data_IF_562614351422
#
_entry.id   IF_562614351422
#
_cell.length_a   1.000
_cell.length_b   1.000
_cell.length_c   1.000
_cell.angle_alpha   90.00
_cell.angle_beta   90.00
_cell.angle_gamma   90.00
#
_symmetry.space_group_name_H-M   'P 1'
#
loop_
_entity.id
_entity.type
_entity.pdbx_description
1 polymer ?
#
# COMPACT_ATOMS: atom_id res chain seq x y z
N UNK A 1 0.44 -21.52 -38.54
CA UNK A 1 1.63 -20.96 -37.18
C UNK A 1 2.32 -22.02 -37.65
N UNK A 2 3.56 -22.18 -37.41
CA UNK A 2 4.71 -23.11 -36.88
C UNK A 2 4.57 -23.71 -35.85
N UNK A 3 4.61 -25.42 -35.79
CA UNK A 3 4.72 -25.87 -34.86
C UNK A 3 5.54 -25.36 -33.16
N UNK A 4 6.59 -24.55 -33.52
CA UNK A 4 6.92 -23.95 -32.37
C UNK A 4 6.02 -22.64 -32.02
N UNK A 5 5.10 -22.02 -32.83
CA UNK A 5 4.56 -21.08 -32.16
C UNK A 5 3.52 -21.22 -31.26
N UNK A 6 2.94 -22.72 -31.96
CA UNK A 6 1.70 -23.22 -30.97
C UNK A 6 2.12 -23.81 -29.42
N UNK A 7 3.16 -24.40 -29.81
CA UNK A 7 3.92 -24.97 -28.44
C UNK A 7 4.26 -23.99 -27.21
N UNK A 8 4.90 -22.55 -27.81
CA UNK A 8 4.88 -21.41 -27.05
C UNK A 8 3.54 -20.60 -26.70
N UNK A 9 2.99 -20.78 -27.40
CA UNK A 9 1.44 -20.38 -26.67
C UNK A 9 0.93 -21.26 -26.10
N UNK A 10 0.71 -22.11 -25.64
CA UNK A 10 0.42 -22.94 -24.66
C UNK A 10 1.15 -23.38 -23.64
N UNK A 11 2.62 -22.89 -23.67
CA UNK A 11 3.32 -22.63 -22.30
C UNK A 11 2.92 -21.04 -21.59
N UNK A 12 2.57 -20.32 -22.85
CA UNK A 12 2.14 -19.08 -21.88
C UNK A 12 0.71 -19.56 -21.56
N UNK A 13 -0.29 -20.22 -21.90
CA UNK A 13 -1.35 -20.00 -21.41
C UNK A 13 -1.56 -21.01 -20.10
N UNK A 14 -0.54 -22.20 -20.22
CA UNK A 14 -0.38 -23.10 -18.81
C UNK A 14 0.41 -22.26 -17.75
N UNK A 15 0.91 -21.22 -17.75
CA UNK A 15 2.00 -20.56 -16.77
C UNK A 15 0.59 -19.38 -16.24
N UNK A 16 0.31 -18.36 -17.49
CA UNK A 16 -0.72 -17.50 -16.52
C UNK A 16 -1.67 -18.15 -15.99
N UNK A 17 -2.62 -19.34 -16.26
CA UNK A 17 -3.48 -20.03 -15.78
C UNK A 17 -3.50 -20.66 -14.43
N UNK A 18 -2.38 -21.13 -14.34
CA UNK A 18 -1.80 -21.50 -13.18
C UNK A 18 -1.93 -20.02 -11.78
N UNK A 19 -1.05 -19.06 -12.37
CA UNK A 19 -1.31 -17.67 -11.33
C UNK A 19 -2.31 -17.33 -11.49
N UNK A 20 -3.04 -17.29 -12.36
CA UNK A 20 -4.97 -16.62 -12.34
C UNK A 20 -5.48 -17.87 -11.11
N UNK A 21 -5.18 -18.51 -11.21
CA UNK A 21 -6.05 -20.10 -10.04
C UNK A 21 -5.56 -19.72 -9.07
N UNK A 22 -4.40 -19.70 -8.64
CA UNK A 22 -3.63 -19.23 -7.23
C UNK A 22 -4.58 -17.59 -7.02
N UNK A 23 -4.35 -16.64 -7.71
CA UNK A 23 -4.76 -15.28 -7.64
C UNK A 23 -6.35 -15.57 -7.11
N UNK A 24 -7.32 -15.99 -8.13
CA UNK A 24 -8.68 -16.52 -7.89
C UNK A 24 -9.07 -16.86 -5.86
N UNK A 25 -8.31 -18.14 -6.12
CA UNK A 25 -8.30 -18.41 -4.62
C UNK A 25 -8.02 -17.76 -3.55
N UNK A 26 -7.08 -16.86 -3.72
CA UNK A 26 -6.63 -16.22 -2.52
C UNK A 26 -7.49 -14.94 -2.82
N UNK A 27 -7.67 -13.85 -3.35
CA UNK A 27 -8.56 -12.88 -3.51
C UNK A 27 -9.52 -12.52 -4.39
N UNK A 28 -10.64 -13.51 -5.33
CA UNK A 28 -11.44 -13.29 -5.61
C UNK A 28 -12.38 -14.44 -4.80
N UNK A 29 -11.93 -15.42 -4.79
CA UNK A 29 -13.01 -16.32 -3.95
C UNK A 29 -14.31 -16.73 -4.81
N UNK A 30 -15.39 -16.57 -4.02
CA UNK A 30 -16.79 -16.46 -5.34
C UNK A 30 -16.93 -15.01 -5.41
N UNK A 31 -16.73 -14.04 -5.40
CA UNK A 31 -17.07 -12.50 -6.01
C UNK A 31 -17.11 -12.52 -7.08
N UNK A 32 -18.21 -12.36 -7.86
CA UNK A 32 -18.35 -11.97 -9.17
C UNK A 32 -17.86 -10.52 -9.84
N UNK A 33 -16.83 -10.50 -10.82
CA UNK A 33 -16.26 -9.52 -10.96
C UNK A 33 -17.07 -8.91 -12.22
N UNK A 34 -17.59 -7.74 -12.22
CA UNK A 34 -18.43 -6.92 -13.36
C UNK A 34 -17.22 -6.24 -14.24
N UNK A 35 -16.58 -5.71 -13.74
CA UNK A 35 -15.80 -4.99 -14.65
C UNK A 35 -14.38 -5.83 -14.79
N UNK A 36 -13.66 -5.74 -15.78
CA UNK A 36 -12.24 -5.98 -15.62
C UNK A 36 -11.49 -4.47 -16.35
N UNK A 37 -10.41 -4.18 -15.55
CA UNK A 37 -10.39 -3.21 -16.32
C UNK A 37 -8.79 -3.51 -16.82
N UNK A 38 -8.40 -2.79 -17.96
CA UNK A 38 -7.19 -2.83 -18.39
C UNK A 38 -6.08 -2.08 -18.80
N UNK A 39 -5.00 -1.86 -18.16
CA UNK A 39 -4.42 -0.54 -18.81
C UNK A 39 -2.94 -1.24 -19.36
N UNK A 40 -2.59 -0.60 -20.30
CA UNK A 40 -1.42 -1.10 -21.32
C UNK A 40 -1.57 -0.70 -22.38
N UNK A 41 -0.27 -1.12 -22.92
CA UNK A 41 0.22 0.02 -24.74
C UNK A 41 -1.05 -1.29 -25.84
N UNK A 42 -1.01 -2.17 -25.60
CA UNK A 42 -2.01 -3.18 -26.66
C UNK A 42 -3.28 -2.91 -26.30
N UNK A 43 -3.55 -3.25 -25.39
CA UNK A 43 -4.89 -3.23 -24.92
C UNK A 43 -5.65 -1.94 -26.09
N UNK A 44 -4.75 -0.92 -26.00
CA UNK A 44 -5.68 0.42 -26.67
C UNK A 44 -5.92 0.20 -28.02
N UNK A 45 -4.81 -0.73 -28.34
CA UNK A 45 -5.11 -0.71 -29.91
C UNK A 45 -6.08 -1.90 -30.45
N UNK A 46 -6.30 -2.73 -29.52
CA UNK A 46 -6.99 -4.20 -29.74
C UNK A 46 -8.64 -3.46 -29.22
N UNK A 47 -8.46 -2.66 -28.37
CA UNK A 47 -10.10 -2.53 -27.78
C UNK A 47 -10.41 -1.26 -28.38
N UNK A 48 -9.60 -0.54 -29.82
CA UNK A 48 -10.42 0.56 -31.17
C UNK A 48 -10.94 -0.43 -32.12
N UNK A 49 -10.67 -1.73 -31.99
CA UNK A 49 -11.07 -2.37 -33.19
C UNK A 49 -12.66 -3.16 -32.81
N UNK A 50 -12.73 -3.44 -31.31
CA UNK A 50 -13.81 -4.39 -30.93
C UNK A 50 -15.48 -2.81 -30.65
N UNK A 51 -15.97 -2.96 -30.90
CA UNK A 51 -17.50 -2.44 -30.51
C UNK A 51 -17.55 -1.99 -28.93
N UNK A 52 -17.58 -1.00 -29.02
CA UNK A 52 -18.02 -1.00 -27.40
C UNK A 52 -19.06 -0.03 -26.86
N UNK A 53 -19.91 -0.51 -26.06
CA UNK A 53 -20.46 0.60 -25.13
C UNK A 53 -21.07 1.56 -25.12
N UNK A 54 -22.08 2.29 -26.10
CA UNK A 54 -21.97 3.66 -26.16
C UNK A 54 -22.43 4.34 -24.63
N UNK A 55 -22.79 3.58 -23.76
CA UNK A 55 -23.02 4.58 -22.40
C UNK A 55 -22.12 4.66 -21.62
N UNK A 56 -21.01 3.76 -21.60
CA UNK A 56 -19.89 3.21 -20.50
C UNK A 56 -18.36 3.61 -21.35
N UNK A 57 -18.46 3.40 -22.50
CA UNK A 57 -17.24 2.88 -22.84
C UNK A 57 -16.47 1.38 -22.77
N UNK A 58 -17.39 0.76 -22.35
CA UNK A 58 -16.96 -0.90 -21.99
C UNK A 58 -17.11 -1.72 -23.48
N UNK A 59 -16.09 -2.63 -22.96
CA UNK A 59 -16.56 -3.85 -24.58
C UNK A 59 -17.09 -5.30 -23.47
N UNK A 60 -18.46 -5.67 -24.20
CA UNK A 60 -18.45 -7.15 -23.51
C UNK A 60 -17.56 -8.19 -23.75
N UNK A 61 -17.31 -8.81 -22.33
CA UNK A 61 -16.04 -10.18 -22.59
C UNK A 61 -16.25 -10.83 -23.88
N UNK A 62 -18.05 -11.17 -23.96
CA UNK A 62 -17.69 -12.17 -25.59
C UNK A 62 -17.43 -11.27 -26.56
N UNK A 63 -17.62 -10.54 -26.95
CA UNK A 63 -17.51 -9.42 -28.20
C UNK A 63 -15.60 -9.77 -28.02
N UNK A 64 -14.82 -9.06 -27.00
CA UNK A 64 -13.67 -9.01 -27.00
C UNK A 64 -12.74 -10.57 -27.41
N UNK A 65 -13.02 -11.35 -26.40
CA UNK A 65 -12.97 -12.63 -26.94
C UNK A 65 -13.17 -13.26 -28.33
N UNK A 66 -13.99 -12.98 -28.79
CA UNK A 66 -14.28 -13.44 -30.38
C UNK A 66 -13.42 -12.68 -31.18
N UNK A 67 -13.15 -11.55 -31.20
CA UNK A 67 -12.15 -10.53 -31.63
C UNK A 67 -10.92 -11.27 -31.59
N UNK A 68 -10.15 -11.55 -30.12
CA UNK A 68 -9.40 -12.30 -29.72
C UNK A 68 -8.92 -13.62 -30.97
N UNK A 69 -9.62 -14.44 -30.68
CA UNK A 69 -10.02 -15.58 -31.41
C UNK A 69 -9.51 -15.61 -33.30
N UNK A 70 -10.54 -14.43 -33.34
CA UNK A 70 -10.37 -14.08 -34.89
C UNK A 70 -8.89 -13.43 -35.19
N UNK A 71 -7.90 -13.07 -34.62
CA UNK A 71 -6.38 -12.19 -34.41
C UNK A 71 -5.41 -13.68 -34.11
N UNK A 72 -5.63 -14.81 -33.43
CA UNK A 72 -5.34 -16.08 -33.02
C UNK A 72 -4.80 -16.99 -34.61
N UNK A 73 -6.39 -17.11 -35.68
CA UNK A 73 -5.82 -17.25 -36.69
C UNK A 73 -4.93 -16.74 -37.57
N UNK A 74 -4.87 -15.47 -37.51
CA UNK A 74 -3.66 -14.62 -38.23
C UNK A 74 -1.84 -14.95 -37.80
N UNK A 75 -1.50 -14.83 -38.72
CA UNK A 75 0.44 -14.37 -38.79
C UNK A 75 0.25 -13.69 -37.96
N UNK A 76 1.63 -13.19 -37.49
CA UNK A 76 2.47 -12.36 -36.69
C UNK A 76 1.75 -10.64 -37.60
N UNK A 77 2.53 -10.69 -38.92
CA UNK A 77 2.63 -9.72 -39.99
C UNK A 77 1.35 -9.08 -39.81
N UNK A 78 0.27 -9.83 -40.20
CA UNK A 78 -1.30 -9.49 -40.52
C UNK A 78 -2.26 -9.04 -39.34
N UNK A 79 -1.78 -9.64 -37.86
CA UNK A 79 -1.82 -8.94 -36.38
C UNK A 79 -1.22 -7.50 -36.54
N UNK A 80 -0.19 -7.04 -36.58
CA UNK A 80 0.52 -5.89 -36.61
C UNK A 80 0.10 -5.04 -37.78
N UNK A 81 -0.63 -5.59 -39.44
CA UNK A 81 -0.74 -4.64 -39.99
C UNK A 81 -2.39 -4.02 -39.34
N UNK A 82 -3.23 -5.41 -39.07
CA UNK A 82 -4.31 -4.73 -38.58
C UNK A 82 -4.44 -4.08 -37.19
N UNK A 83 -3.72 -4.13 -36.26
CA UNK A 83 -3.43 -3.37 -35.26
C UNK A 83 -2.92 -2.10 -35.30
N UNK A 84 -1.70 -1.81 -36.53
CA UNK A 84 -1.07 -0.83 -36.85
C UNK A 84 0.02 -0.70 -35.66
N UNK A 85 0.37 -1.58 -35.98
CA UNK A 85 1.97 -1.86 -34.34
C UNK A 85 3.25 -1.50 -35.69
N UNK A 86 4.21 -0.74 -34.90
CA UNK A 86 5.44 -0.51 -35.03
C UNK A 86 6.52 -2.00 -34.85
N UNK A 87 6.99 -2.00 -36.11
CA UNK A 87 7.75 -3.29 -36.00
C UNK A 87 8.67 -3.19 -35.01
N UNK A 88 8.83 -2.43 -34.11
CA UNK A 88 9.78 -2.90 -32.29
C UNK A 88 8.70 -3.45 -31.94
N UNK A 89 7.61 -3.54 -31.58
CA UNK A 89 6.73 -3.89 -30.68
C UNK A 89 5.99 -5.00 -31.10
N UNK A 90 6.32 -5.73 -32.49
CA UNK A 90 5.33 -7.02 -32.83
C UNK A 90 5.72 -8.13 -32.16
N UNK A 91 6.96 -8.43 -31.36
CA UNK A 91 7.44 -9.60 -30.90
C UNK A 91 6.33 -9.61 -29.79
N UNK A 92 6.00 -8.92 -28.95
CA UNK A 92 5.03 -8.52 -27.62
C UNK A 92 3.59 -8.93 -28.01
N UNK A 93 3.28 -8.58 -29.15
CA UNK A 93 1.86 -8.48 -29.14
C UNK A 93 0.81 -9.76 -28.87
N UNK A 94 1.36 -11.18 -29.10
CA UNK A 94 0.86 -12.45 -29.19
C UNK A 94 0.97 -13.14 -27.83
N UNK A 95 2.34 -12.90 -26.90
CA UNK A 95 2.00 -12.76 -25.27
C UNK A 95 0.89 -11.70 -24.43
N UNK A 96 0.79 -11.00 -25.45
CA UNK A 96 -0.05 -10.02 -24.55
C UNK A 96 -1.31 -10.05 -24.74
N UNK A 97 -1.79 -10.30 -26.07
CA UNK A 97 -3.06 -11.20 -26.42
C UNK A 97 -3.68 -12.43 -25.68
N UNK A 98 -2.54 -13.36 -25.58
CA UNK A 98 -2.66 -14.68 -24.52
C UNK A 98 -2.98 -14.15 -23.25
N UNK A 99 -2.46 -13.41 -22.48
CA UNK A 99 -2.44 -13.05 -20.75
C UNK A 99 -3.83 -12.10 -21.18
N UNK A 100 -4.35 -10.98 -21.93
CA UNK A 100 -5.42 -10.55 -21.91
C UNK A 100 -6.83 -11.69 -22.01
N UNK A 101 -6.48 -12.57 -23.11
CA UNK A 101 -7.14 -13.76 -23.15
C UNK A 101 -7.37 -14.57 -21.98
N UNK A 102 -6.84 -14.90 -21.21
CA UNK A 102 -6.59 -16.14 -20.34
C UNK A 102 -7.63 -15.33 -18.91
N UNK A 103 -6.75 -14.12 -18.76
CA UNK A 103 -7.92 -13.12 -18.12
C UNK A 103 -8.79 -12.93 -17.43
N UNK A 104 -9.83 -12.59 -18.99
CA UNK A 104 -10.92 -12.37 -19.57
C UNK A 104 -11.94 -13.53 -19.56
N UNK A 105 -11.09 -14.62 -19.83
CA UNK A 105 -12.17 -16.36 -19.75
C UNK A 105 -11.82 -16.50 -18.63
N UNK A 106 -10.56 -16.25 -17.57
CA UNK A 106 -10.75 -17.15 -16.29
C UNK A 106 -11.22 -16.10 -14.94
N UNK A 107 -11.29 -14.77 -15.12
CA UNK A 107 -12.20 -14.42 -13.99
C UNK A 107 -13.73 -13.89 -14.36
N UNK A 108 -13.97 -14.33 -15.68
CA UNK A 108 -15.63 -14.40 -15.94
C UNK A 108 -15.85 -12.76 -16.12
N UNK A 109 -15.21 -11.59 -16.09
CA UNK A 109 -15.98 -10.60 -16.02
C UNK A 109 -17.32 -10.43 -16.94
N UNK A 110 -17.90 -9.59 -16.90
CA UNK A 110 -19.34 -9.23 -17.86
C UNK A 110 -18.81 -8.43 -18.81
N UNK A 111 -17.91 -7.26 -18.63
CA UNK A 111 -17.61 -6.05 -19.38
C UNK A 111 -16.00 -5.96 -19.16
N UNK A 112 -15.12 -6.01 -20.00
CA UNK A 112 -13.49 -5.33 -20.23
C UNK A 112 -13.58 -3.10 -20.54
N UNK A 113 -13.06 -2.75 -19.48
CA UNK A 113 -12.93 -1.44 -19.87
C UNK A 113 -11.38 -1.15 -19.88
N UNK A 114 -10.96 -0.62 -20.94
CA UNK A 114 -9.35 0.06 -21.83
C UNK A 114 -9.55 1.29 -21.38
N UNK A 115 -8.84 2.01 -20.38
CA UNK A 115 -9.21 3.68 -21.00
C UNK A 115 -8.36 4.45 -21.77
N UNK A 116 -7.19 3.47 -22.37
CA UNK A 116 -6.59 3.96 -23.47
C UNK A 116 -5.81 4.86 -22.50
N UNK A 117 -5.20 4.77 -21.15
CA UNK A 117 -3.64 5.13 -20.55
C UNK A 117 -2.58 4.29 -20.77
N UNK A 118 -1.85 4.90 -20.46
CA UNK A 118 -0.40 4.48 -20.21
C UNK A 118 0.59 4.63 -19.43
N UNK A 119 1.35 4.22 -18.85
CA UNK A 119 2.60 4.70 -17.90
C UNK A 119 3.20 5.79 -18.16
N UNK A 120 3.17 6.28 -19.23
CA UNK A 120 3.53 7.80 -19.88
C UNK A 120 2.32 8.99 -19.13
N UNK A 121 1.42 8.77 -19.47
CA UNK A 121 0.20 9.51 -19.47
C UNK A 121 0.63 9.75 -17.80
N UNK A 122 0.83 8.40 -16.79
CA UNK A 122 0.73 8.72 -15.23
C UNK A 122 1.77 9.52 -14.49
N UNK A 123 2.83 8.86 -15.85
CA UNK A 123 4.27 10.25 -15.38
C UNK A 123 3.91 11.68 -15.60
N UNK A 124 3.58 12.01 -16.75
CA UNK A 124 3.04 13.24 -17.21
C UNK A 124 2.03 13.51 -15.71
N UNK A 125 0.75 12.84 -15.84
CA UNK A 125 0.17 13.32 -14.70
C UNK A 125 0.76 13.84 -13.24
N UNK A 126 1.56 12.97 -12.85
CA UNK A 126 1.84 13.08 -11.67
C UNK A 126 3.28 14.29 -11.84
N UNK A 127 3.88 15.23 -13.07
CA UNK A 127 4.32 16.00 -13.13
C UNK A 127 3.52 16.81 -12.88
N UNK A 128 2.60 17.16 -13.50
CA UNK A 128 1.38 18.24 -13.80
C UNK A 128 0.77 18.54 -12.68
N UNK A 129 0.61 17.47 -11.62
CA UNK A 129 0.16 17.55 -10.34
C UNK A 129 1.02 18.00 -9.35
N UNK A 130 2.22 17.63 -9.36
CA UNK A 130 3.84 18.03 -8.24
C UNK A 130 3.94 19.66 -8.85
N UNK A 131 4.13 20.07 -10.35
CA UNK A 131 3.86 21.15 -10.85
C UNK A 131 2.78 22.14 -10.40
N UNK A 132 1.90 21.93 -9.45
CA UNK A 132 -0.14 22.73 -9.49
C UNK A 132 -0.33 23.15 -10.98
N UNK A 133 -0.07 22.30 -11.91
CA UNK A 133 -0.50 22.55 -13.61
C UNK A 133 -1.96 22.40 -13.76
N UNK A 134 -2.42 21.11 -12.92
CA UNK A 134 -3.96 20.37 -12.69
C UNK A 134 -4.24 20.57 -11.78
N UNK A 135 -5.88 20.48 -10.98
CA UNK A 135 -6.02 20.18 -10.08
C UNK A 135 -6.86 18.91 -9.46
N UNK A 136 -6.25 17.75 -8.58
CA UNK A 136 -6.44 16.77 -8.77
C UNK A 136 -7.33 16.81 -7.06
N UNK A 137 -8.83 16.03 -7.51
CA UNK A 137 -10.06 15.93 -6.52
C UNK A 137 -9.74 14.68 -5.95
N UNK A 138 -9.15 13.75 -6.71
CA UNK A 138 -8.91 12.03 -5.74
C UNK A 138 -7.86 12.47 -4.77
N UNK A 139 -8.00 11.71 -3.51
CA UNK A 139 -7.24 11.79 -2.65
C UNK A 139 -6.31 10.47 -2.98
N UNK A 140 -5.41 10.13 -3.50
CA UNK A 140 -4.27 9.23 -3.50
C UNK A 140 -3.80 8.88 -2.09
N UNK A 141 -3.57 9.44 -0.96
CA UNK A 141 -3.13 9.02 0.45
C UNK A 141 -4.41 8.60 1.07
N UNK A 142 -5.66 9.02 0.81
CA UNK A 142 -6.53 8.12 0.95
C UNK A 142 -6.37 6.47 0.92
N UNK A 143 -6.22 6.56 -0.57
CA UNK A 143 -6.11 5.31 -1.11
C UNK A 143 -5.08 4.26 -0.49
N UNK A 144 -3.93 4.79 -0.44
CA UNK A 144 -2.66 4.31 0.44
C UNK A 144 -2.93 3.27 1.72
N UNK A 145 -4.17 4.64 2.53
CA UNK A 145 -4.27 4.28 3.55
C UNK A 145 -5.60 2.48 3.86
N UNK A 146 -6.40 3.03 2.62
CA UNK A 146 -7.47 2.19 2.62
C UNK A 146 -6.85 0.55 2.39
N UNK A 147 -5.58 0.74 0.86
CA UNK A 147 -5.00 -0.60 0.89
C UNK A 147 -3.88 -1.00 2.12
N UNK A 148 -3.76 -0.22 2.64
CA UNK A 148 -3.29 -0.87 4.37
C UNK A 148 -4.20 -0.97 5.17
N UNK A 149 -4.90 -0.62 5.36
CA UNK A 149 -6.14 -1.55 5.93
C UNK A 149 -6.46 -2.47 5.48
N UNK A 150 -6.71 -3.14 4.34
CA UNK A 150 -7.10 -4.18 3.99
C UNK A 150 -6.07 -5.42 3.80
N UNK A 151 -5.17 -4.73 4.25
CA UNK A 151 -3.88 -5.37 4.72
C UNK A 151 -3.78 -6.11 5.89
N UNK A 152 -3.88 -5.17 6.81
CA UNK A 152 -4.33 -5.23 8.13
C UNK A 152 -5.70 -6.48 8.71
N UNK A 153 -6.59 -6.29 7.79
CA UNK A 153 -7.89 -6.92 7.86
C UNK A 153 -7.24 -8.41 7.16
N UNK A 154 -7.16 -8.72 6.36
CA UNK A 154 -6.40 -10.14 5.86
C UNK A 154 -5.08 -10.47 7.09
N UNK A 155 -4.50 -10.10 7.96
CA UNK A 155 -3.90 -10.81 8.84
C UNK A 155 -4.38 -10.26 10.31
N UNK A 156 -5.78 -10.32 10.03
CA UNK A 156 -6.14 -9.91 11.62
C UNK A 156 -6.12 -9.24 12.83
N UNK A 157 -5.49 -7.99 12.16
CA UNK A 157 -4.73 -7.28 13.29
C UNK A 157 -6.75 -6.42 14.00
N UNK A 158 -6.13 -6.18 15.22
CA UNK A 158 -7.23 -5.38 16.03
C UNK A 158 -7.51 -4.05 15.65
N UNK A 159 -8.72 -4.09 14.67
CA UNK A 159 -9.45 -2.12 14.42
C UNK A 159 -9.28 -1.83 15.59
N UNK A 160 -9.50 -1.56 17.13
CA UNK A 160 -10.08 -0.44 18.11
C UNK A 160 -8.41 0.20 18.33
N UNK A 161 -7.37 -1.23 18.77
CA UNK A 161 -6.31 -0.45 18.77
C UNK A 161 -5.33 0.06 17.59
N UNK A 162 -5.69 -0.26 16.77
CA UNK A 162 -4.51 0.74 15.55
C UNK A 162 -5.53 1.89 15.06
N UNK A 163 -6.74 2.10 15.36
CA UNK A 163 -7.36 3.34 14.94
C UNK A 163 -6.78 4.87 15.99
N UNK A 164 -6.92 3.71 17.97
CA UNK A 164 -6.65 4.29 18.52
C UNK A 164 -5.18 4.72 18.52
N UNK A 165 -3.94 4.03 18.29
CA UNK A 165 -2.50 4.08 17.94
C UNK A 165 -2.41 5.01 17.38
N UNK A 166 -3.05 4.89 15.73
CA UNK A 166 -3.29 5.93 14.39
C UNK A 166 -3.51 7.13 14.64
N UNK A 167 -4.19 7.69 15.92
CA UNK A 167 -4.97 8.56 16.05
C UNK A 167 -4.17 9.61 17.40
N UNK A 168 -3.27 8.46 18.12
CA UNK A 168 -2.08 9.16 18.73
C UNK A 168 -0.60 9.25 18.23
N UNK A 169 -0.22 8.85 17.53
CA UNK A 169 0.90 8.93 16.55
C UNK A 169 0.66 10.03 15.40
N UNK A 170 -0.81 10.35 14.97
CA UNK A 170 -0.91 11.30 14.31
C UNK A 170 -0.68 12.71 14.88
N UNK A 171 -1.61 12.80 16.05
CA UNK A 171 -1.00 13.95 16.86
C UNK A 171 -0.01 14.08 17.35
N UNK A 172 0.90 13.18 17.94
CA UNK A 172 1.95 13.98 18.47
C UNK A 172 3.15 14.01 17.47
N UNK A 173 2.77 13.45 16.17
CA UNK A 173 3.45 13.57 14.92
C UNK A 173 3.25 15.43 14.81
N UNK A 174 2.16 15.78 14.78
CA UNK A 174 1.22 17.06 14.06
C UNK A 174 1.88 18.51 14.83
N UNK A 175 1.64 17.51 16.25
CA UNK A 175 2.03 18.50 17.34
C UNK A 175 3.98 18.73 17.66
N UNK A 176 4.43 18.10 16.92
CA UNK A 176 6.07 18.00 17.02
C UNK A 176 6.50 18.54 15.73
N UNK A 177 5.34 18.64 14.71
CA UNK A 177 5.88 19.23 13.50
C UNK A 177 7.37 20.16 13.20
N UNK A 178 7.51 21.16 14.79
CA UNK A 178 8.22 22.47 14.15
C UNK A 178 10.00 21.40 14.79
N UNK A 179 9.37 20.55 15.47
CA UNK A 179 10.85 19.90 15.88
C UNK A 179 11.58 18.68 15.01
N UNK A 180 10.62 18.17 14.66
CA UNK A 180 11.40 16.85 13.37
C UNK A 180 11.36 17.61 12.43
N UNK A 181 10.38 18.56 11.95
CA UNK A 181 11.06 18.83 10.39
C UNK A 181 10.23 18.10 9.55
N UNK A 182 9.40 16.82 9.78
CA UNK A 182 9.05 16.22 8.64
C UNK A 182 8.03 16.58 7.93
N UNK A 183 7.67 16.18 6.76
CA UNK A 183 6.50 16.50 5.86
C UNK A 183 5.29 15.88 5.80
N UNK A 184 4.08 16.06 5.09
CA UNK A 184 2.87 15.11 4.44
C UNK A 184 3.05 13.98 4.31
N UNK A 185 4.34 13.52 3.36
CA UNK A 185 4.41 12.23 3.13
C UNK A 185 5.06 11.44 4.55
N UNK A 186 5.87 11.94 5.13
CA UNK A 186 6.51 11.06 6.32
C UNK A 186 5.51 10.92 7.32
N UNK A 187 4.32 11.74 7.41
CA UNK A 187 3.04 11.79 7.87
C UNK A 187 2.20 10.70 7.89
N UNK A 188 2.08 10.52 6.30
CA UNK A 188 1.26 9.36 5.52
C UNK A 188 2.03 8.05 6.07
N UNK A 189 3.43 7.98 5.79
CA UNK A 189 4.16 6.59 5.81
C UNK A 189 4.01 6.13 7.93
N UNK A 190 3.76 7.20 8.80
CA UNK A 190 3.61 7.20 10.05
C UNK A 190 2.37 6.52 10.54
N UNK A 191 1.34 6.97 9.52
CA UNK A 191 -0.26 6.16 9.57
C UNK A 191 -0.40 4.48 9.06
N UNK A 192 0.82 4.58 7.99
CA UNK A 192 0.78 3.15 7.67
C UNK A 192 1.25 2.11 7.97
N UNK A 193 2.37 2.70 8.91
CA UNK A 193 2.88 2.34 9.92
C UNK A 193 2.43 1.44 10.80
N UNK A 194 1.30 2.78 11.60
CA UNK A 194 0.73 2.33 12.37
C UNK A 194 -0.71 1.45 12.00
N UNK A 195 -1.08 1.15 11.36
CA UNK A 195 -1.68 0.24 10.86
C UNK A 195 -1.52 -0.83 10.33
N UNK A 196 -0.12 -1.34 10.49
CA UNK A 196 0.58 -2.53 9.72
C UNK A 196 1.19 -3.14 11.20
N UNK A 197 1.20 -2.49 12.06
CA UNK A 197 2.58 -2.79 12.94
C UNK A 197 2.51 -3.53 14.08
N UNK A 198 1.45 -4.23 13.67
CA UNK A 198 0.50 -5.89 14.28
C UNK A 198 0.44 -7.26 13.44
N UNK A 199 0.41 -6.87 12.10
CA UNK A 199 -0.18 -7.78 10.90
C UNK A 199 0.63 -8.99 11.50
N UNK A 200 2.28 -8.73 11.84
CA UNK A 200 3.00 -10.19 11.80
C UNK A 200 2.35 -11.08 13.23
N UNK A 201 1.89 -10.61 13.97
CA UNK A 201 1.14 -11.32 15.45
C UNK A 201 0.17 -12.28 14.43
N UNK A 202 -0.23 -12.28 13.49
CA UNK A 202 -1.06 -13.65 12.56
C UNK A 202 -0.06 -14.73 12.33
N UNK A 203 1.18 -14.59 11.99
CA UNK A 203 2.01 -15.43 12.15
C UNK A 203 2.75 -15.85 13.10
N UNK A 204 3.26 -15.09 14.14
CA UNK A 204 4.36 -15.26 15.27
C UNK A 204 3.91 -14.04 15.97
N UNK A 205 3.30 -14.58 17.63
CA UNK A 205 3.23 -13.80 18.45
C UNK A 205 4.46 -13.25 19.44
N UNK A 206 5.83 -13.98 18.73
CA UNK A 206 7.04 -14.19 19.72
C UNK A 206 7.84 -13.19 18.56
N UNK A 207 7.88 -13.46 17.04
CA UNK A 207 8.49 -13.08 16.05
C UNK A 207 7.67 -11.77 15.48
N UNK A 208 6.61 -10.96 16.06
CA UNK A 208 5.39 -10.41 15.31
C UNK A 208 6.07 -9.25 14.50
N UNK A 209 7.15 -8.47 15.10
CA UNK A 209 8.20 -7.31 14.35
C UNK A 209 8.33 -7.77 13.17
N UNK A 210 9.42 -8.72 13.67
CA UNK A 210 9.76 -9.64 12.28
C UNK A 210 9.11 -9.71 11.08
N UNK A 211 7.73 -10.81 11.58
CA UNK A 211 7.12 -11.06 10.31
C UNK A 211 6.17 -9.86 9.95
N UNK A 212 5.92 -8.63 10.72
CA UNK A 212 5.25 -7.57 10.36
C UNK A 212 6.01 -6.66 8.97
N UNK A 213 7.00 -7.30 9.51
CA UNK A 213 8.29 -6.36 8.46
C UNK A 213 8.42 -7.32 7.70
N UNK A 214 8.48 -8.58 6.97
CA UNK A 214 8.44 -9.27 5.83
C UNK A 214 7.09 -8.95 4.78
N UNK A 215 5.84 -8.77 5.94
CA UNK A 215 4.64 -9.35 5.28
C UNK A 215 4.99 -7.49 4.15
N UNK A 216 4.75 -6.36 4.79
CA UNK A 216 5.15 -4.92 4.54
C UNK A 216 6.49 -5.00 3.72
N UNK A 217 7.19 -5.58 3.34
CA UNK A 217 8.17 -5.77 2.18
C UNK A 217 7.41 -6.95 1.16
N UNK A 218 7.34 -7.98 1.44
CA UNK A 218 6.54 -8.94 0.51
C UNK A 218 5.19 -8.05 -0.20
N UNK A 219 4.58 -7.12 0.13
CA UNK A 219 3.13 -6.60 0.10
C UNK A 219 3.58 -5.59 -1.05
N UNK A 220 2.36 -5.41 -1.94
CA UNK A 220 2.61 -4.11 -2.61
C UNK A 220 1.37 -2.89 -2.37
N UNK A 221 1.45 -2.16 -1.92
CA UNK A 221 0.73 -0.95 -1.36
C UNK A 221 0.77 0.23 -2.83
N UNK A 222 0.07 0.13 -3.44
CA UNK A 222 -0.28 0.96 -4.56
C UNK A 222 -0.34 2.27 -4.14
N UNK A 223 0.95 3.28 -4.69
CA UNK A 223 0.98 4.57 -3.98
C UNK A 223 2.41 5.21 -3.34
N UNK A 224 2.84 3.40 -2.80
CA UNK A 224 3.99 3.45 -1.95
C UNK A 224 5.51 3.26 -3.32
N UNK A 225 6.62 3.80 -2.98
CA UNK A 225 7.47 3.25 -3.79
C UNK A 225 8.67 2.13 -2.66
N UNK A 226 9.09 1.47 -3.49
CA UNK A 226 10.09 0.23 -2.37
C UNK A 226 10.74 1.43 -1.20
N UNK A 227 11.51 2.17 -1.44
CA UNK A 227 11.92 3.30 -0.45
C UNK A 227 11.02 3.45 0.50
N UNK A 228 9.72 3.95 0.14
CA UNK A 228 8.32 4.06 1.39
C UNK A 228 8.16 2.70 2.38
N UNK A 229 8.29 1.57 1.70
CA UNK A 229 8.00 0.58 2.41
C UNK A 229 8.97 0.17 3.01
N UNK A 230 10.26 0.41 2.91
CA UNK A 230 11.26 0.02 3.55
C UNK A 230 11.38 0.80 4.93
N UNK A 231 11.28 2.22 4.89
CA UNK A 231 10.84 2.83 5.94
C UNK A 231 9.99 2.46 6.53
N UNK A 232 8.38 2.20 6.35
CA UNK A 232 7.72 1.99 7.00
C UNK A 232 7.61 0.26 8.28
N UNK A 233 8.55 -0.60 7.10
CA UNK A 233 8.71 -1.78 7.12
C UNK A 233 10.04 -1.68 8.39
N UNK A 234 11.19 -1.03 8.47
CA UNK A 234 12.02 -0.29 9.79
C UNK A 234 11.14 0.25 10.68
N UNK A 235 10.62 1.02 10.42
CA UNK A 235 9.47 2.09 11.59
C UNK A 235 8.73 0.72 12.46
N UNK A 236 8.26 -0.10 11.84
CA UNK A 236 7.19 -1.02 12.87
C UNK A 236 8.62 -1.79 13.30
N UNK A 237 9.30 -2.54 12.54
CA UNK A 237 10.55 -3.51 13.51
C UNK A 237 10.67 -2.87 14.41
N UNK A 238 11.47 -1.47 14.19
CA UNK A 238 12.15 -0.80 15.44
C UNK A 238 11.17 -0.04 16.70
N UNK A 239 9.72 -0.18 16.15
CA UNK A 239 8.76 0.16 17.31
C UNK A 239 8.78 -0.53 18.37
N UNK A 240 9.44 -2.12 18.17
CA UNK A 240 9.75 -2.90 19.45
C UNK A 240 11.06 -2.82 19.93
N UNK A 241 12.05 -3.05 18.93
CA UNK A 241 13.26 -3.79 18.61
C UNK A 241 14.12 -2.69 18.84
N UNK A 242 15.72 -2.31 19.41
CA UNK A 242 16.37 -1.30 19.69
C UNK A 242 16.61 -1.18 18.02
N UNK A 243 16.87 0.49 17.57
CA UNK A 243 16.98 0.95 16.22
C UNK A 243 18.76 0.81 16.21
N UNK A 244 19.42 -0.33 15.57
CA UNK A 244 21.00 -0.17 15.59
C UNK A 244 21.27 1.32 15.29
N UNK A 245 22.75 1.45 15.07
CA UNK A 245 23.14 2.51 14.93
C UNK A 245 23.52 2.27 13.21
N UNK A 246 23.37 3.46 12.60
CA UNK A 246 23.58 3.89 11.26
C UNK A 246 24.43 3.16 10.37
N UNK A 247 25.56 2.91 11.10
CA UNK A 247 27.15 1.71 10.48
C UNK A 247 26.49 0.45 10.22
N UNK A 248 25.37 0.01 11.31
CA UNK A 248 24.70 -1.69 10.91
C UNK A 248 23.72 -1.33 10.07
N UNK A 249 22.94 -0.25 9.28
CA UNK A 249 21.82 -0.14 8.27
C UNK A 249 22.13 0.22 7.26
N UNK A 250 23.93 0.52 7.13
CA UNK A 250 23.87 1.74 5.91
C UNK A 250 24.20 1.12 4.71
N UNK A 251 24.08 -0.54 4.67
CA UNK A 251 23.69 -1.62 3.10
C UNK A 251 22.28 -1.42 2.82
N UNK A 252 21.44 -0.99 4.12
CA UNK A 252 19.77 -1.29 3.49
C UNK A 252 19.31 0.13 3.69
N UNK A 253 19.62 1.40 4.26
CA UNK A 253 19.01 2.54 4.29
C UNK A 253 20.01 3.59 4.22
N UNK A 254 19.75 4.64 3.17
CA UNK A 254 20.30 5.64 3.43
C UNK A 254 20.55 6.35 4.74
N UNK A 255 21.24 7.92 4.32
CA UNK A 255 21.60 8.12 6.36
C UNK A 255 19.76 8.95 6.00
N UNK A 256 18.99 9.16 5.23
CA UNK A 256 18.29 10.31 5.51
C UNK A 256 16.68 9.44 5.74
N UNK A 257 16.56 8.17 5.20
CA UNK A 257 15.86 7.29 5.31
C UNK A 257 15.76 6.87 6.72
N UNK A 258 17.18 6.21 7.30
CA UNK A 258 17.70 5.91 8.63
C UNK A 258 17.38 7.04 9.19
N UNK A 259 17.42 8.57 9.36
CA UNK A 259 17.02 9.28 10.21
C UNK A 259 15.35 9.54 10.41
N UNK A 260 14.79 9.51 8.88
CA UNK A 260 13.35 9.19 9.23
C UNK A 260 12.69 8.08 9.85
N UNK A 261 13.25 6.76 9.85
CA UNK A 261 12.96 5.76 10.79
C UNK A 261 12.71 5.97 11.90
N UNK A 262 14.35 6.97 12.52
CA UNK A 262 14.70 6.70 13.91
C UNK A 262 13.38 7.45 14.35
N UNK A 263 13.09 8.39 13.62
CA UNK A 263 12.22 9.62 14.16
C UNK A 263 10.53 9.08 14.21
N UNK A 264 10.00 8.38 13.09
CA UNK A 264 8.60 7.81 13.26
C UNK A 264 8.56 6.24 14.22
N UNK A 265 9.64 5.65 13.81
CA UNK A 265 9.79 4.84 15.33
C UNK A 265 9.30 5.39 16.72
N UNK A 266 10.37 6.48 17.03
CA UNK A 266 10.84 7.08 18.37
C UNK A 266 8.57 7.42 18.72
N UNK A 267 7.98 8.17 17.70
CA UNK A 267 6.58 8.15 17.71
C UNK A 267 5.88 7.02 17.78
N UNK A 268 6.11 5.78 17.63
CA UNK A 268 5.43 4.62 17.27
C UNK A 268 5.38 4.09 18.36
N UNK A 269 6.41 3.94 19.06
CA UNK A 269 7.28 3.47 20.41
C UNK A 269 5.89 4.27 21.53
N UNK A 270 5.90 5.70 21.92
CA UNK A 270 5.30 6.07 22.68
C UNK A 270 3.86 5.98 22.02
N UNK A 271 3.35 6.37 21.75
CA UNK A 271 1.97 5.94 20.94
C UNK A 271 0.99 4.59 21.68
N UNK A 272 2.11 3.66 21.08
CA UNK A 272 1.60 2.43 21.21
C UNK A 272 1.30 1.98 22.69
N UNK A 273 2.37 2.47 23.86
CA UNK A 273 2.68 2.23 25.29
C UNK A 273 1.12 2.96 25.63
N UNK A 274 0.77 3.74 24.85
CA UNK A 274 -0.52 4.47 25.44
C UNK A 274 -2.03 3.53 25.15
N UNK A 275 -1.97 2.85 24.39
CA UNK A 275 -2.92 1.65 24.32
C UNK A 275 -2.54 0.09 24.64
N UNK A 276 -1.85 -0.17 25.69
CA UNK A 276 -0.54 -1.18 25.52
C UNK A 276 -1.64 -2.39 26.28
N UNK A 277 -2.95 -2.21 26.81
CA UNK A 277 -3.57 -2.78 26.96
C UNK A 277 -5.13 -3.48 25.90
N UNK A 278 -5.01 -2.40 24.99
CA UNK A 278 -5.89 -2.48 23.91
C UNK A 278 -7.35 -2.18 23.88
N UNK A 279 -7.86 -1.55 25.35
CA UNK A 279 -8.92 -1.01 26.02
C UNK A 279 -9.23 0.09 25.68
N UNK A 280 -8.64 1.14 24.63
CA UNK A 280 -8.81 2.60 24.35
C UNK A 280 -9.35 3.44 25.05
N UNK A 281 -8.49 3.15 26.64
CA UNK A 281 -8.75 4.19 28.01
C UNK A 281 -9.12 5.29 27.93
N UNK A 282 -7.48 6.22 26.90
CA UNK A 282 -7.85 7.38 26.79
C UNK A 282 -8.44 8.18 25.87
N UNK A 283 -9.19 9.09 26.66
CA UNK A 283 -10.47 9.93 26.08
C UNK A 283 -9.58 11.38 25.82
N UNK A 284 -10.38 12.20 24.73
CA UNK A 284 -9.71 13.73 24.04
C UNK A 284 -8.32 13.76 24.63
N UNK A 285 -7.47 12.96 24.04
CA UNK A 285 -5.99 13.00 24.09
C UNK A 285 -5.77 14.53 23.42
N UNK A 286 -4.75 15.37 24.17
CA UNK A 286 -4.45 16.59 23.57
C UNK A 286 -2.62 16.36 23.95
N UNK A 287 -2.02 17.07 22.54
CA UNK A 287 -0.50 17.13 23.11
C UNK A 287 -0.21 18.58 23.03
N UNK A 288 0.73 18.88 23.23
CA UNK A 288 1.76 20.48 23.26
C UNK A 288 2.52 20.24 23.08
N UNK A 289 3.98 21.05 22.86
CA UNK A 289 5.29 20.84 23.02
C UNK A 289 5.31 22.29 24.27
N UNK A 290 5.91 22.10 25.38
CA UNK A 290 5.75 23.36 26.32
C UNK A 290 7.59 22.98 26.83
N UNK A 291 8.68 24.04 26.13
CA UNK A 291 9.73 23.80 26.91
C UNK A 291 10.40 22.27 26.09
N UNK A 292 10.72 21.97 27.17
CA UNK A 292 11.61 20.26 26.74
C UNK A 292 10.71 18.98 26.62
N UNK A 293 9.70 19.72 27.45
CA UNK A 293 8.60 18.77 27.29
C UNK A 293 7.62 18.44 26.11
N UNK A 294 7.09 17.41 25.65
CA UNK A 294 5.73 16.77 24.99
C UNK A 294 4.89 16.35 25.77
N UNK A 295 3.70 17.47 26.45
CA UNK A 295 2.88 17.27 27.02
C UNK A 295 1.75 16.13 26.78
N UNK A 296 1.37 14.88 27.17
CA UNK A 296 0.42 14.70 26.62
C UNK A 296 -0.60 14.48 27.28
N UNK A 297 -2.14 15.12 27.26
CA UNK A 297 -2.99 15.67 28.19
C UNK A 297 -4.04 14.65 28.30
N UNK A 298 -4.67 13.24 28.76
CA UNK A 298 -5.45 12.38 28.52
C UNK A 298 -6.84 12.34 29.53
N UNK A 299 -7.99 12.53 29.41
CA UNK A 299 -9.17 12.41 30.19
C UNK A 299 -9.35 10.66 30.14
N UNK A 300 -9.53 10.33 31.63
CA UNK A 300 -9.75 8.87 31.76
C UNK A 300 -10.68 8.53 32.46
N UNK A 301 -11.28 7.55 33.22
CA UNK A 301 -11.91 6.99 33.88
C UNK A 301 -11.48 5.58 34.38
N UNK A 302 -10.43 5.22 33.78
CA UNK A 302 -9.87 3.85 33.91
C UNK A 302 -8.67 4.14 34.75
N UNK A 303 -8.60 2.88 35.64
CA UNK A 303 -7.00 2.81 35.96
C UNK A 303 -5.79 2.97 34.42
N UNK A 304 -5.05 3.50 34.57
CA UNK A 304 -4.03 3.30 33.70
C UNK A 304 -2.29 3.28 33.99
N UNK A 305 -2.46 3.02 35.25
CA UNK A 305 -0.93 2.33 35.58
C UNK A 305 -0.27 1.53 34.55
N UNK A 306 -0.46 0.65 34.04
CA UNK A 306 -0.01 -0.63 33.27
C UNK A 306 0.92 0.54 32.12
N UNK A 307 -0.50 1.31 31.47
CA UNK A 307 -0.37 2.54 30.06
C UNK A 307 0.88 3.30 30.22
N UNK A 308 0.87 3.76 31.53
CA UNK A 308 2.17 4.84 32.19
C UNK A 308 3.24 4.36 32.38
N UNK A 309 3.28 3.11 32.98
CA UNK A 309 4.26 2.18 33.40
C UNK A 309 5.79 1.44 31.94
N UNK A 310 4.41 1.14 30.78
CA UNK A 310 5.15 1.07 30.05
C UNK A 310 5.20 2.30 28.80
N UNK A 311 4.50 3.38 28.82
CA UNK A 311 5.02 4.73 28.35
C UNK A 311 6.39 5.23 28.72
N UNK A 312 6.30 5.39 30.03
CA UNK A 312 8.08 6.14 30.50
C UNK A 312 8.73 5.02 30.35
N UNK A 313 8.75 3.73 30.34
CA UNK A 313 10.04 2.88 29.54
C UNK A 313 10.27 3.61 28.11
N UNK A 314 9.29 3.79 27.41
CA UNK A 314 10.05 4.27 26.03
C UNK A 314 9.87 5.49 25.84
N UNK A 315 9.94 6.18 26.94
CA UNK A 315 10.37 7.83 26.68
C UNK A 315 11.74 8.26 26.59
N UNK A 316 12.92 7.16 27.14
CA UNK A 316 14.59 7.41 27.15
C UNK A 316 14.53 7.30 25.66
N UNK A 317 14.15 6.96 24.56
CA UNK A 317 14.53 6.42 22.77
C UNK A 317 13.71 7.75 22.72
N UNK A 318 12.61 8.33 22.79
CA UNK A 318 12.06 9.60 22.06
C UNK A 318 13.38 10.64 22.70
N UNK A 319 13.32 10.91 23.93
CA UNK A 319 14.04 11.94 24.11
C UNK A 319 15.29 11.76 23.16
N UNK A 320 16.40 10.72 23.13
CA UNK A 320 17.40 10.71 22.51
C UNK A 320 17.24 11.23 21.07
N UNK A 321 15.93 10.83 20.72
CA UNK A 321 15.86 11.33 19.10
C UNK A 321 15.29 12.98 19.27
N UNK A 322 14.09 13.44 19.71
CA UNK A 322 14.09 14.64 19.69
C UNK A 322 14.70 15.95 20.83
N UNK A 323 15.26 15.02 21.95
CA UNK A 323 15.59 16.18 22.43
C UNK A 323 14.67 16.50 23.67
N UNK A 324 13.65 16.32 23.00
CA UNK A 324 12.34 16.45 24.60
C UNK A 324 11.61 14.98 24.77
N UNK A 325 11.17 15.24 26.20
CA UNK A 325 10.23 14.12 27.27
C UNK A 325 8.89 14.24 27.26
N UNK A 326 8.74 13.34 26.66
CA UNK A 326 7.10 13.30 26.54
C UNK A 326 6.83 12.51 27.72
N UNK A 327 5.60 13.00 28.28
CA UNK A 327 4.92 13.31 29.60
C UNK A 327 3.16 13.02 29.50
N UNK A 328 3.13 12.12 30.12
CA UNK A 328 1.21 11.57 30.31
C UNK A 328 1.00 13.11 31.07
N UNK A 329 0.08 13.73 31.44
CA UNK A 329 -0.81 14.79 32.46
C UNK A 329 -1.98 14.03 32.34
N UNK A 330 -2.89 13.04 33.75
CA UNK A 330 -4.02 12.84 33.13
C UNK A 330 -4.98 14.41 34.21
N UNK A 331 -6.63 14.11 33.37
CA UNK A 331 -7.35 14.74 34.16
C UNK A 331 -8.26 13.67 34.20
N UNK A 332 -8.71 13.50 35.63
CA UNK A 332 -9.89 12.61 35.90
C UNK A 332 -11.35 13.14 35.53
N UNK A 333 -11.76 12.54 34.80
CA UNK A 333 -13.28 13.02 34.64
C UNK A 333 -14.04 12.33 36.36
N UNK A 334 -14.64 12.81 37.02
CA UNK A 334 -15.64 12.19 37.77
C UNK A 334 -16.86 12.54 37.24
N UNK A 335 -17.31 11.16 37.35
CA UNK A 335 -18.85 11.03 36.82
C UNK A 335 -19.92 11.53 37.25
#
# INVERSE_FOLDING_TARGET
>A
KSNNLAQYELQVEELVDKELEVFKAMYLQETKIKYLIIIGDYISEISRKVEKNKEDNTIETAKFLKYIRKLDEKTLEEISEELNLSNESDALVIPYMMIFKCMAESIGAESLWAPGTNVSDGIAFHYAQKNNMIRVEHDFEADVLSAARNLSERYMSYTPHIDALTQMATLIFDTMKKVHGLGRRERLLLQVAAILHDCGKYISFANGPSCSYDIIMASEIIGLTHKEREIIANTVLYNTWPLPDYEDLADKLDHDSYLTVAKLSAILRVSNAMDRSHKQKFKNVKAAVKGRELVITIETMDDIALEKALFDAKTAYFENVFSIKPVIKEKRVYG
#
